data_IF_960761543089
#
_entry.id   IF_960761543089
#
_cell.length_a   1.000
_cell.length_b   1.000
_cell.length_c   1.000
_cell.angle_alpha   90.00
_cell.angle_beta   90.00
_cell.angle_gamma   90.00
#
_symmetry.space_group_name_H-M   'P 1'
#
loop_
_entity.id
_entity.type
_entity.pdbx_description
1 polymer ?
#
# COMPACT_ATOMS: atom_id res chain seq x y z
N UNK A 1 0.91 33.65 -23.61
CA UNK A 1 1.00 33.65 -22.69
C UNK A 1 0.95 32.49 -22.21
N UNK A 2 2.19 31.94 -21.53
CA UNK A 2 2.52 30.82 -21.16
C UNK A 2 1.55 30.50 -19.85
N UNK A 3 1.37 28.99 -19.72
CA UNK A 3 0.27 28.36 -18.76
C UNK A 3 1.31 28.50 -17.67
N UNK A 4 0.56 29.03 -16.40
CA UNK A 4 0.74 29.15 -14.76
C UNK A 4 1.14 28.18 -14.73
N UNK A 5 2.66 27.55 -14.30
CA UNK A 5 3.11 26.67 -13.62
C UNK A 5 2.60 26.40 -12.40
N UNK A 6 1.87 25.08 -12.60
CA UNK A 6 0.91 24.61 -11.48
C UNK A 6 1.45 24.06 -9.76
N UNK A 7 1.42 24.47 -8.72
CA UNK A 7 2.28 24.40 -8.12
C UNK A 7 2.78 22.72 -7.99
N UNK A 8 3.75 22.23 -8.01
CA UNK A 8 4.29 21.00 -7.96
C UNK A 8 4.19 20.87 -6.77
N UNK A 9 3.22 20.27 -6.19
CA UNK A 9 2.91 19.33 -4.32
C UNK A 9 4.28 18.84 -4.61
N UNK A 10 5.13 18.60 -3.32
CA UNK A 10 6.39 18.22 -3.25
C UNK A 10 5.80 17.00 -2.14
N UNK A 11 6.65 16.33 -2.55
CA UNK A 11 6.87 13.88 -2.35
C UNK A 11 5.93 14.60 -1.01
N UNK A 12 4.57 13.50 -0.47
CA UNK A 12 4.61 13.20 0.86
C UNK A 12 6.14 13.07 1.65
N UNK A 13 6.18 12.93 2.81
CA UNK A 13 6.75 12.34 3.85
C UNK A 13 6.71 10.95 3.92
N UNK A 14 7.52 10.26 4.66
CA UNK A 14 7.38 8.53 4.98
C UNK A 14 6.58 8.44 5.77
N UNK A 15 6.12 9.17 6.57
CA UNK A 15 5.19 9.65 7.96
C UNK A 15 3.76 10.11 7.51
N UNK A 16 3.87 11.21 6.56
CA UNK A 16 2.65 11.09 6.04
C UNK A 16 1.96 10.01 4.87
N UNK A 17 3.23 9.22 4.55
CA UNK A 17 2.28 8.32 3.11
C UNK A 17 1.61 7.14 4.59
N UNK A 18 1.78 6.88 5.80
CA UNK A 18 1.25 5.78 6.24
C UNK A 18 0.46 6.61 7.59
N UNK A 19 0.61 7.70 7.62
CA UNK A 19 -0.32 8.46 8.62
C UNK A 19 -2.04 8.05 8.47
N UNK A 20 -2.27 7.68 9.88
CA UNK A 20 -3.60 7.13 10.05
C UNK A 20 -4.43 8.56 10.34
N UNK A 21 -5.51 8.51 9.65
CA UNK A 21 -6.57 10.30 10.06
C UNK A 21 -7.39 9.88 11.32
N UNK A 22 -7.17 10.69 12.56
CA UNK A 22 -8.31 10.76 13.43
C UNK A 22 -9.82 10.11 13.53
N UNK A 23 -10.14 10.43 12.14
CA UNK A 23 -11.72 9.68 11.49
C UNK A 23 -11.18 8.47 11.49
N UNK A 24 -10.24 7.35 10.61
CA UNK A 24 -10.05 6.12 10.74
C UNK A 24 -9.71 5.24 11.87
N UNK A 25 -8.61 6.37 12.66
CA UNK A 25 -8.31 5.99 14.10
C UNK A 25 -9.59 5.71 15.07
N UNK A 26 -10.86 6.69 15.19
CA UNK A 26 -11.88 6.40 15.68
C UNK A 26 -12.66 4.93 15.52
N UNK A 27 -12.83 4.89 13.64
CA UNK A 27 -13.63 3.58 13.56
C UNK A 27 -13.00 2.44 13.73
N UNK A 28 -11.49 2.31 13.53
CA UNK A 28 -10.71 1.23 13.72
C UNK A 28 -11.43 1.01 15.42
N UNK A 29 -10.72 1.71 16.39
CA UNK A 29 -10.93 1.27 18.00
C UNK A 29 -12.77 0.98 18.05
N UNK A 30 -13.47 1.84 17.50
CA UNK A 30 -15.38 0.91 17.83
C UNK A 30 -15.35 -0.45 16.81
N UNK A 31 -15.15 -0.26 15.73
CA UNK A 31 -15.25 -2.13 14.81
C UNK A 31 -14.54 -2.41 14.77
N UNK A 32 -12.73 -2.55 15.22
CA UNK A 32 -11.88 -3.88 15.40
C UNK A 32 -11.45 -4.03 17.11
N UNK A 33 -10.77 -3.24 17.39
CA UNK A 33 -9.94 -2.97 18.78
C UNK A 33 -11.23 -3.62 20.00
N UNK A 34 -12.18 -2.68 20.01
CA UNK A 34 -12.76 -2.25 21.55
C UNK A 34 -13.59 -3.93 21.24
N UNK A 35 -14.25 -4.38 19.94
CA UNK A 35 -15.35 -5.64 20.52
C UNK A 35 -14.22 -6.93 20.73
N UNK A 36 -13.17 -6.77 19.82
CA UNK A 36 -11.91 -8.09 19.79
C UNK A 36 -12.10 -9.00 20.83
N UNK A 37 -11.83 -10.15 21.14
CA UNK A 37 -11.81 -11.05 22.01
C UNK A 37 -10.65 -11.84 22.19
N UNK A 38 -9.66 -11.41 20.78
CA UNK A 38 -8.47 -12.48 21.07
C UNK A 38 -7.73 -11.61 19.47
N UNK A 39 -6.29 -12.01 19.26
CA UNK A 39 -5.72 -11.87 18.15
C UNK A 39 -6.00 -12.45 16.80
N UNK A 40 -6.37 -13.17 16.57
CA UNK A 40 -7.17 -13.60 15.71
C UNK A 40 -8.75 -13.05 15.52
N UNK A 41 -10.05 -12.83 16.50
CA UNK A 41 -10.77 -11.69 16.21
C UNK A 41 -10.53 -10.85 15.53
N UNK A 42 -9.44 -10.02 15.95
CA UNK A 42 -8.50 -8.39 15.76
C UNK A 42 -8.41 -8.78 14.42
N UNK A 43 -7.67 -9.91 13.75
CA UNK A 43 -7.42 -9.96 12.53
C UNK A 43 -8.34 -9.92 11.32
N UNK A 44 -9.36 -10.56 12.19
CA UNK A 44 -10.78 -11.34 10.95
C UNK A 44 -11.98 -10.28 10.97
N UNK A 45 -11.84 -9.34 12.25
CA UNK A 45 -12.60 -7.86 12.25
C UNK A 45 -11.90 -6.75 11.38
N UNK A 46 -10.57 -6.72 11.56
CA UNK A 46 -9.64 -6.12 10.39
C UNK A 46 -9.84 -6.27 9.10
N UNK A 47 -9.91 -7.25 8.60
CA UNK A 47 -10.24 -7.95 7.12
C UNK A 47 -11.34 -7.34 6.96
N UNK A 48 -12.55 -7.54 7.63
CA UNK A 48 -14.16 -6.82 7.29
C UNK A 48 -14.20 -5.59 7.26
N UNK A 49 -13.36 -5.20 8.41
CA UNK A 49 -13.31 -3.36 8.12
C UNK A 49 -12.58 -3.09 7.13
N UNK A 50 -11.72 -3.15 6.59
CA UNK A 50 -11.45 -3.02 4.90
C UNK A 50 -11.95 -2.90 4.07
N UNK A 51 -12.93 -4.71 4.01
CA UNK A 51 -13.34 -4.90 2.37
C UNK A 51 -14.93 -4.90 2.56
N UNK A 52 -15.67 -4.90 3.72
CA UNK A 52 -16.83 -4.72 3.67
C UNK A 52 -17.02 -2.96 3.40
N UNK A 53 -18.31 -3.12 2.25
CA UNK A 53 -18.67 -1.71 1.72
C UNK A 53 -19.66 -1.24 2.86
N UNK A 54 -20.55 -1.78 3.69
CA UNK A 54 -21.62 -1.26 4.24
C UNK A 54 -21.15 -1.18 5.94
N UNK A 55 -19.93 -1.75 6.57
CA UNK A 55 -19.51 -1.40 7.91
C UNK A 55 -18.64 -1.22 8.11
N UNK A 56 -17.74 -1.15 6.60
CA UNK A 56 -16.33 -0.59 6.81
C UNK A 56 -16.21 0.04 5.69
N UNK A 57 -14.75 -0.27 5.39
CA UNK A 57 -13.88 0.61 4.56
C UNK A 57 -14.53 1.05 2.94
N UNK A 58 -14.86 -0.88 3.06
CA UNK A 58 -15.32 -1.21 1.37
C UNK A 58 -14.20 -0.31 0.13
N UNK A 59 -13.12 -1.26 0.67
CA UNK A 59 -11.82 -0.10 -0.33
C UNK A 59 -11.84 -1.36 -1.66
N UNK A 60 -11.64 -0.68 -2.95
CA UNK A 60 -11.73 -1.00 -3.91
C UNK A 60 -10.53 -1.40 -4.42
N UNK A 61 -10.14 -2.53 -4.87
CA UNK A 61 -8.55 -2.64 -5.98
C UNK A 61 -8.97 -1.31 -7.39
N UNK A 62 -7.56 -0.77 -7.71
CA UNK A 62 -7.15 0.37 -8.37
C UNK A 62 -6.25 0.20 -8.48
N UNK A 63 -5.51 -0.16 -10.14
CA UNK A 63 -4.24 -0.35 -10.14
C UNK A 63 -3.28 0.80 -10.35
N UNK A 64 -3.90 2.09 -10.47
CA UNK A 64 -3.20 3.03 -10.55
C UNK A 64 -3.35 4.10 -9.30
N UNK A 65 -4.40 3.33 -7.98
CA UNK A 65 -4.41 4.36 -6.76
C UNK A 65 -3.44 4.06 -6.24
N UNK A 66 -2.09 4.41 -6.30
CA UNK A 66 -0.92 4.79 -5.28
C UNK A 66 -1.23 5.59 -4.62
N UNK A 67 -2.00 5.89 -3.08
CA UNK A 67 -2.39 6.53 -2.38
C UNK A 67 -1.65 6.74 -1.14
N UNK A 68 -1.93 7.58 -0.51
CA UNK A 68 -1.12 7.52 1.10
C UNK A 68 -2.43 6.78 1.38
N UNK A 69 -2.46 6.72 3.09
CA UNK A 69 -3.29 6.26 3.92
C UNK A 69 -4.75 6.81 3.55
N UNK A 70 -4.27 8.30 4.34
CA UNK A 70 -5.28 9.27 3.92
C UNK A 70 -5.97 9.29 3.06
N UNK A 71 -5.47 9.30 1.63
CA UNK A 71 -6.16 9.74 0.66
C UNK A 71 -6.67 8.20 0.08
N UNK A 72 -6.42 7.31 0.41
CA UNK A 72 -7.07 5.54 0.25
C UNK A 72 -8.17 5.64 1.04
N UNK A 73 -8.24 5.96 2.54
CA UNK A 73 -9.37 6.10 3.19
C UNK A 73 -10.33 7.22 2.40
N UNK A 74 -9.89 8.61 1.88
CA UNK A 74 -10.71 9.20 1.43
C UNK A 74 -11.55 8.55 0.14
N UNK A 75 -10.57 8.13 -0.67
CA UNK A 75 -11.03 7.78 -1.93
C UNK A 75 -11.57 6.09 -2.19
N UNK A 76 -11.74 5.59 -0.93
CA UNK A 76 -11.96 3.86 -0.85
C UNK A 76 -11.43 3.04 -2.23
N UNK A 77 -10.10 3.19 -2.13
CA UNK A 77 -9.76 3.03 -3.78
C UNK A 77 -8.18 2.80 -3.28
N UNK A 78 -7.29 1.46 -3.38
CA UNK A 78 -6.06 1.05 -3.13
C UNK A 78 -5.78 -0.12 -4.37
N UNK A 79 -4.53 0.44 -4.55
CA UNK A 79 -3.68 -1.06 -5.68
C UNK A 79 -3.17 -1.62 -3.92
N UNK A 80 -2.13 -2.89 -4.90
CA UNK A 80 -1.40 -3.31 -3.76
C UNK A 80 -0.46 -2.93 -2.50
N UNK A 81 0.72 -1.98 -3.33
CA UNK A 81 1.17 -0.86 -1.95
C UNK A 81 0.43 -0.32 -1.73
N UNK A 82 -0.47 0.50 -1.60
CA UNK A 82 -1.34 1.27 -0.85
C UNK A 82 -2.06 0.33 0.04
N UNK A 83 -2.70 -0.88 -0.32
CA UNK A 83 -3.31 -1.45 0.73
C UNK A 83 -2.23 -2.36 1.68
N UNK A 84 -1.42 -2.65 1.11
CA UNK A 84 -0.06 -2.87 1.93
C UNK A 84 -0.26 -2.16 3.46
N UNK A 85 0.26 -1.17 2.85
CA UNK A 85 0.81 0.00 3.36
C UNK A 85 -0.04 0.50 4.58
N UNK A 86 -1.65 0.41 4.21
CA UNK A 86 -2.95 1.09 5.24
C UNK A 86 -3.24 -0.14 6.07
N UNK A 87 -3.09 -1.34 5.27
CA UNK A 87 -3.56 -2.42 6.83
C UNK A 87 -2.09 -2.51 7.81
N UNK A 88 -1.21 -2.56 7.18
CA UNK A 88 0.11 -2.45 8.21
C UNK A 88 -0.31 -1.87 9.30
N UNK A 89 -0.25 -0.15 8.69
CA UNK A 89 -0.71 0.98 9.97
C UNK A 89 -1.72 0.54 10.50
N UNK A 90 -2.83 0.27 10.54
CA UNK A 90 -4.49 -0.17 10.98
C UNK A 90 -4.12 -1.60 11.80
N UNK A 91 -3.43 -2.81 11.31
CA UNK A 91 -2.71 -3.85 12.36
C UNK A 91 -1.76 -3.54 13.09
N UNK A 92 -0.80 -2.47 12.88
CA UNK A 92 -0.18 -2.30 13.94
C UNK A 92 -0.83 -1.71 15.27
N UNK A 93 -1.67 -0.51 14.91
CA UNK A 93 -2.52 0.68 16.08
C UNK A 93 -3.44 -0.30 16.61
N UNK A 94 -3.98 -1.73 15.75
CA UNK A 94 -4.68 -2.64 16.45
C UNK A 94 -3.82 -3.71 17.51
N UNK A 95 -2.24 -3.71 17.52
CA UNK A 95 -1.56 -4.67 18.09
C UNK A 95 -1.19 -5.91 17.68
N UNK A 96 -1.57 -5.61 16.54
CA UNK A 96 -0.84 -6.84 15.69
C UNK A 96 0.05 -7.05 14.85
N UNK A 97 0.86 -8.19 15.22
CA UNK A 97 2.11 -8.01 15.02
C UNK A 97 2.15 -8.60 13.12
N UNK A 98 2.47 -7.80 12.12
CA UNK A 98 2.62 -8.18 11.03
C UNK A 98 3.59 -7.45 10.16
N UNK A 99 3.63 -7.51 8.98
CA UNK A 99 5.17 -7.24 8.04
C UNK A 99 4.36 -7.02 6.53
N UNK A 100 5.41 -6.68 5.77
CA UNK A 100 5.03 -6.48 4.64
C UNK A 100 6.13 -7.71 4.32
N UNK A 101 5.76 -8.30 2.84
CA UNK A 101 5.93 -9.44 2.37
C UNK A 101 5.99 -9.06 0.42
N UNK A 102 6.99 -9.35 0.02
CA UNK A 102 6.98 -9.51 -1.78
C UNK A 102 6.93 -10.74 -2.53
N UNK A 103 6.40 -10.74 -3.87
CA UNK A 103 6.38 -11.55 -4.46
C UNK A 103 7.31 -11.85 -5.44
N UNK A 104 8.54 -12.69 -5.81
CA UNK A 104 9.37 -12.21 -6.44
C UNK A 104 9.00 -12.38 -8.57
N UNK A 105 7.56 -12.66 -8.00
CA UNK A 105 7.57 -13.54 -9.32
C UNK A 105 6.52 -12.14 -10.42
N UNK A 106 6.57 -11.64 -11.28
CA UNK A 106 6.42 -10.93 -12.65
C UNK A 106 5.53 -11.23 -12.75
N UNK A 107 4.40 -10.61 -12.48
CA UNK A 107 3.11 -11.30 -12.32
C UNK A 107 2.32 -10.44 -13.54
N UNK A 108 2.81 -9.36 -14.21
CA UNK A 108 2.54 -8.70 -15.25
C UNK A 108 3.24 -7.99 -16.25
N UNK A 109 3.88 -8.00 -17.27
CA UNK A 109 4.35 -6.97 -18.06
C UNK A 109 3.49 -6.13 -18.59
N UNK A 110 3.35 -4.99 -18.27
CA UNK A 110 2.32 -3.79 -18.82
C UNK A 110 3.53 -2.97 -19.97
N UNK A 111 2.83 -3.20 -21.14
CA UNK A 111 3.62 -2.20 -22.24
C UNK A 111 2.31 -0.54 -22.18
N UNK A 112 2.80 0.06 -21.96
CA UNK A 112 2.16 1.17 -21.79
C UNK A 112 3.37 2.52 -23.31
N UNK A 113 2.64 2.57 -24.28
CA UNK A 113 3.86 2.89 -25.23
C UNK A 113 5.31 2.21 -25.38
N UNK A 114 6.33 2.96 -25.40
CA UNK A 114 7.80 2.13 -25.58
C UNK A 114 8.02 2.11 -24.02
N UNK A 115 7.60 1.52 -23.01
CA UNK A 115 7.35 1.48 -21.28
C UNK A 115 7.06 -0.08 -20.99
N UNK A 116 8.17 -0.53 -20.75
CA UNK A 116 7.91 -1.99 -20.04
C UNK A 116 7.65 -1.50 -18.77
N UNK A 117 6.52 -1.86 -18.04
CA UNK A 117 6.63 -1.98 -16.42
C UNK A 117 6.90 -3.16 -15.90
N UNK A 118 7.40 -3.46 -14.76
CA UNK A 118 7.67 -4.70 -14.51
C UNK A 118 7.03 -4.48 -12.84
N UNK A 119 5.50 -4.94 -12.82
CA UNK A 119 5.16 -5.04 -11.38
C UNK A 119 5.59 -6.04 -10.76
N UNK A 120 6.28 -5.83 -9.43
CA UNK A 120 6.38 -6.75 -8.07
C UNK A 120 5.08 -6.69 -7.49
N UNK A 121 4.44 -7.70 -7.12
CA UNK A 121 3.29 -8.28 -6.21
C UNK A 121 3.61 -8.27 -4.46
N UNK A 122 3.20 -6.84 -3.97
CA UNK A 122 3.17 -6.77 -2.27
C UNK A 122 1.94 -7.45 -1.59
N UNK A 123 2.22 -8.09 -0.37
CA UNK A 123 1.33 -8.04 0.53
C UNK A 123 1.73 -8.41 1.82
N UNK A 124 0.85 -8.74 2.70
CA UNK A 124 1.10 -8.65 4.57
C UNK A 124 0.71 -9.95 4.89
N UNK A 125 1.76 -10.06 5.68
CA UNK A 125 1.59 -11.54 6.49
C UNK A 125 1.74 -11.21 8.21
N UNK A 126 0.84 -11.85 8.69
CA UNK A 126 0.40 -11.51 10.05
C UNK A 126 0.58 -12.35 10.84
N UNK A 127 1.21 -12.44 12.05
CA UNK A 127 1.77 -13.56 13.19
C UNK A 127 0.12 -13.35 14.37
N UNK A 128 -0.23 -14.81 14.32
CA UNK A 128 -1.02 -14.42 15.63
C UNK A 128 -0.44 -15.84 16.56
N UNK A 129 -0.47 -15.58 17.84
CA UNK A 129 0.16 -17.14 18.24
C UNK A 129 1.49 -17.94 17.33
N UNK A 130 1.43 -19.00 16.88
CA UNK A 130 2.58 -19.84 16.60
C UNK A 130 1.59 -19.73 14.50
N UNK A 131 0.40 -19.14 14.24
CA UNK A 131 -0.32 -19.27 12.97
C UNK A 131 0.84 -17.99 12.41
N UNK A 132 0.73 -17.83 11.04
CA UNK A 132 1.01 -16.85 9.95
C UNK A 132 -0.51 -16.95 8.93
N UNK A 133 -0.79 -15.51 9.04
CA UNK A 133 -1.81 -15.46 8.01
C UNK A 133 -1.36 -14.70 6.85
N UNK A 134 -1.79 -14.87 5.67
CA UNK A 134 -1.36 -14.00 4.26
C UNK A 134 -2.93 -12.96 4.25
N UNK A 135 -2.31 -11.96 4.11
CA UNK A 135 -3.37 -10.85 3.97
C UNK A 135 -3.05 -10.33 2.11
N UNK A 136 -3.78 -10.46 1.53
CA UNK A 136 -3.80 -9.75 0.29
C UNK A 136 -4.86 -9.07 -0.24
N UNK A 137 -5.07 -7.91 -1.25
CA UNK A 137 -6.13 -6.97 -2.06
C UNK A 137 -6.86 -7.86 -2.92
N UNK A 138 -8.21 -7.92 -2.83
CA UNK A 138 -8.90 -8.73 -3.90
C UNK A 138 -9.26 -10.07 -3.06
N UNK A 139 -9.10 -10.42 -2.21
CA UNK A 139 -9.46 -11.51 -1.44
C UNK A 139 -9.53 -13.15 -2.27
N UNK A 140 -8.35 -12.94 -4.19
CA UNK A 140 -8.12 -13.71 -4.71
C UNK A 140 -7.08 -14.60 -3.93
N UNK A 141 -7.11 -16.25 -3.35
CA UNK A 141 -5.94 -16.82 -3.37
C UNK A 141 -4.97 -16.75 -4.61
N UNK A 142 -3.40 -15.94 -4.73
CA UNK A 142 -3.01 -15.81 -5.79
C UNK A 142 -2.58 -17.20 -5.51
N UNK A 143 -2.33 -18.42 -6.51
CA UNK A 143 -1.92 -19.75 -6.45
C UNK A 143 0.01 -19.14 -6.79
N UNK A 144 0.71 -18.94 -5.53
CA UNK A 144 2.11 -18.46 -5.88
C UNK A 144 3.40 -19.61 -5.91
N UNK A 145 3.98 -19.62 -7.04
CA UNK A 145 4.85 -20.59 -7.03
C UNK A 145 6.18 -20.58 -6.52
N UNK A 146 6.31 -19.16 -6.11
CA UNK A 146 7.23 -19.42 -5.66
C UNK A 146 7.05 -18.56 -4.08
N UNK A 147 7.88 -19.01 -3.06
CA UNK A 147 7.36 -18.08 -1.34
C UNK A 147 7.96 -16.44 -1.16
N UNK A 148 6.85 -16.21 -0.82
CA UNK A 148 6.80 -14.71 -0.41
C UNK A 148 8.11 -14.13 0.51
N UNK A 149 8.89 -13.15 -0.28
CA UNK A 149 9.87 -12.51 0.55
C UNK A 149 9.57 -11.66 1.66
N UNK A 150 9.70 -11.67 3.18
CA UNK A 150 9.75 -10.45 3.81
C UNK A 150 10.60 -9.32 3.46
N UNK A 151 10.08 -8.52 3.41
CA UNK A 151 11.05 -7.10 2.89
C UNK A 151 10.85 -6.12 4.58
N UNK A 152 11.63 -5.08 4.15
CA UNK A 152 11.40 -4.26 5.08
C UNK A 152 10.36 -2.90 4.27
N UNK A 153 9.90 -2.40 6.07
CA UNK A 153 8.80 -0.89 5.76
C UNK A 153 9.35 -0.02 4.39
N UNK A 154 10.74 0.30 4.51
CA UNK A 154 11.54 1.14 3.88
C UNK A 154 11.58 0.66 2.26
N UNK A 155 11.85 -1.01 1.78
CA UNK A 155 11.23 -1.53 0.84
C UNK A 155 9.90 -1.20 0.36
N UNK A 156 9.24 -1.43 1.06
CA UNK A 156 7.58 -1.35 0.58
C UNK A 156 7.19 0.45 0.75
N UNK A 157 7.57 1.57 1.60
CA UNK A 157 7.54 2.49 0.97
C UNK A 157 8.39 3.07 -0.54
N UNK A 158 9.85 2.43 -0.53
CA UNK A 158 10.32 2.49 -1.87
C UNK A 158 9.74 2.58 -2.96
N UNK A 159 8.93 1.15 -2.81
CA UNK A 159 8.02 0.86 -3.99
C UNK A 159 6.55 2.01 -4.12
N UNK A 160 6.14 2.28 -3.38
CA UNK A 160 5.00 3.57 -2.85
C UNK A 160 5.48 4.79 -4.14
N UNK A 161 6.77 5.49 -3.67
CA UNK A 161 7.16 6.11 -4.08
C UNK A 161 7.74 5.87 -5.93
N UNK A 162 8.11 4.54 -6.10
CA UNK A 162 8.43 4.34 -7.48
C UNK A 162 6.96 3.92 -8.49
N UNK A 163 5.95 3.98 -7.53
CA UNK A 163 4.72 3.79 -8.37
C UNK A 163 4.01 5.46 -9.14
N UNK A 164 4.48 5.93 -7.74
CA UNK A 164 3.99 7.28 -7.97
C UNK A 164 4.85 8.19 -9.46
N UNK A 165 6.16 7.87 -9.03
CA UNK A 165 6.55 8.89 -9.99
C UNK A 165 6.38 8.31 -11.08
N UNK A 166 6.39 6.95 -11.69
CA UNK A 166 5.87 6.02 -12.89
C UNK A 166 4.09 6.99 -13.28
N UNK A 167 3.73 6.63 -12.44
CA UNK A 167 2.08 8.03 -12.50
C UNK A 167 2.73 8.93 -13.38
N UNK A 168 3.19 9.99 -12.40
CA UNK A 168 3.54 11.21 -12.45
C UNK A 168 3.77 11.13 -13.91
N UNK A 169 5.30 10.27 -14.08
CA UNK A 169 6.11 10.78 -15.66
C UNK A 169 5.12 10.18 -16.79
N UNK A 170 3.58 9.45 -16.24
CA UNK A 170 2.66 9.09 -17.62
C UNK A 170 2.05 10.29 -17.89
N UNK A 171 1.33 11.24 -16.69
CA UNK A 171 0.67 13.08 -16.57
C UNK A 171 2.27 14.15 -17.26
N UNK A 172 3.37 13.33 -17.54
CA UNK A 172 4.35 14.24 -17.98
C UNK A 172 4.92 15.61 -17.04
N UNK A 173 4.97 15.10 -15.87
CA UNK A 173 4.82 15.88 -14.64
C UNK A 173 6.66 15.47 -13.66
N UNK A 174 7.82 15.41 -15.21
CA UNK A 174 8.92 15.02 -15.28
C UNK A 174 9.68 15.52 -13.42
N UNK A 175 9.50 16.69 -13.40
CA UNK A 175 10.35 17.42 -11.93
C UNK A 175 9.60 16.25 -10.60
N UNK A 176 7.92 16.31 -10.65
CA UNK A 176 7.43 15.85 -9.63
C UNK A 176 8.19 13.79 -9.80
N UNK A 177 7.68 13.59 -10.98
CA UNK A 177 8.36 11.98 -11.16
C UNK A 177 9.54 11.76 -10.43
N UNK A 178 10.81 13.12 -11.23
CA UNK A 178 12.09 12.84 -10.38
C UNK A 178 12.44 12.74 -8.49
N UNK A 179 11.57 13.60 -8.25
CA UNK A 179 11.64 13.95 -6.78
C UNK A 179 11.11 12.60 -6.22
N UNK A 180 10.20 11.94 -6.56
CA UNK A 180 9.17 10.49 -6.52
C UNK A 180 10.38 9.29 -6.71
N UNK A 181 11.37 9.40 -7.63
CA UNK A 181 12.03 8.55 -7.71
C UNK A 181 13.41 8.63 -7.07
N UNK A 182 14.03 9.88 -6.63
CA UNK A 182 15.27 9.93 -5.90
C UNK A 182 14.97 9.47 -4.57
N UNK A 183 13.82 9.72 -3.97
CA UNK A 183 13.24 9.35 -2.50
C UNK A 183 12.83 7.56 -2.37
N UNK A 184 12.51 6.83 -3.67
CA UNK A 184 12.88 5.32 -4.11
C UNK A 184 14.10 5.03 -3.73
N UNK A 185 15.29 5.10 -4.70
CA UNK A 185 16.09 5.23 -4.32
C UNK A 185 17.04 5.42 -3.05
N UNK A 186 16.65 6.62 -2.46
CA UNK A 186 17.18 6.59 -1.33
C UNK A 186 16.78 5.74 -0.17
N UNK A 187 15.51 5.38 -0.46
CA UNK A 187 15.24 4.54 0.98
C UNK A 187 15.82 2.92 0.34
N UNK A 188 15.83 2.41 -1.07
CA UNK A 188 16.07 1.15 -1.20
C UNK A 188 16.93 1.68 -2.80
N UNK A 189 18.29 1.83 -2.31
CA UNK A 189 19.33 1.64 -3.35
C UNK A 189 19.74 0.63 -4.66
N UNK A 190 19.19 -0.82 -4.02
CA UNK A 190 18.91 -2.24 -4.64
C UNK A 190 17.74 -2.23 -5.82
N UNK A 191 16.88 -1.15 -5.02
CA UNK A 191 15.39 -1.57 -5.71
C UNK A 191 15.23 -1.52 -7.37
N UNK A 192 15.11 -2.10 -8.38
CA UNK A 192 15.35 -1.84 -9.39
C UNK A 192 14.35 -0.90 -10.36
N UNK A 193 14.81 0.60 -9.90
CA UNK A 193 14.11 1.27 -10.86
C UNK A 193 14.31 1.47 -12.05
N UNK A 194 12.82 1.16 -12.54
CA UNK A 194 13.19 1.05 -14.46
C UNK A 194 12.84 2.82 -14.92
#
# INVERSE_FOLDING_TARGET
PLPRAVPELAPPTREQVVAVPPQLQAQLQVEVIAPARSDLDRLQRLLRFMGDGERGLGLQYREDATYTVTEAYLNRQANCVTYTLMFLALAHLAGLEAYPQEIEETLSWQQLDDIVYRSNHVNVRVRVGMQRYLVDVGGEFVVVRHPAKRISMQRALAQYYNNRAVTLLSEQRLSAALAHADIALELDPDYPTT
#
